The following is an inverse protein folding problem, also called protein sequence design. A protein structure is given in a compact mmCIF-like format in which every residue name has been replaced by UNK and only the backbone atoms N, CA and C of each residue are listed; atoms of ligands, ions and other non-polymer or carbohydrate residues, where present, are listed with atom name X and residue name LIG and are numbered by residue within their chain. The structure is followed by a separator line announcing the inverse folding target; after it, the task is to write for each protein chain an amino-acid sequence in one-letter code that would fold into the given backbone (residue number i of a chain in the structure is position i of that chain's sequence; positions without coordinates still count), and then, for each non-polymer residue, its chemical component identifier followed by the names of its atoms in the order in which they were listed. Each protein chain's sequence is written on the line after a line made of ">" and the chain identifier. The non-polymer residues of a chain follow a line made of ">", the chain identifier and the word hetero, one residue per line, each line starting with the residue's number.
data_IF_342066589882
#
_entry.id   IF_342066589882
#
_cell.length_a   1.000
_cell.length_b   1.000
_cell.length_c   1.000
_cell.angle_alpha   90.00
_cell.angle_beta   90.00
_cell.angle_gamma   90.00
#
_symmetry.space_group_name_H-M   'P 1'
#
loop_
_entity.id
_entity.type
_entity.pdbx_description
1 polymer ?
#
# COMPACT_ATOMS: atom_id res chain seq x y z
N UNK A 1 -24.71 -12.05 24.55
CA UNK A 1 -24.97 -13.29 24.69
C UNK A 1 -23.32 -13.87 23.50
N UNK A 2 -22.83 -14.27 23.50
CA UNK A 2 -21.33 -15.02 22.97
C UNK A 2 -21.62 -16.07 22.25
N UNK A 3 -21.63 -15.86 20.74
CA UNK A 3 -21.89 -17.02 19.69
C UNK A 3 -20.60 -17.37 19.57
N UNK A 4 -20.17 -18.60 20.10
CA UNK A 4 -18.98 -19.18 20.46
C UNK A 4 -19.84 -20.48 18.50
N UNK A 5 -19.09 -20.30 17.69
CA UNK A 5 -19.13 -20.55 16.14
C UNK A 5 -18.07 -21.13 15.45
N UNK A 6 -17.93 -22.67 16.20
CA UNK A 6 -17.00 -23.33 15.23
C UNK A 6 -16.75 -23.41 14.35
N UNK A 7 -16.67 -22.15 13.44
CA UNK A 7 -15.65 -22.65 12.13
C UNK A 7 -15.01 -22.82 11.81
N UNK A 8 -14.65 -24.74 11.53
CA UNK A 8 -14.00 -25.25 11.63
C UNK A 8 -13.57 -25.36 9.48
N UNK A 9 -13.59 -23.79 8.88
CA UNK A 9 -13.58 -24.12 7.30
C UNK A 9 -12.05 -23.53 7.08
N UNK A 10 -11.45 -25.35 6.52
CA UNK A 10 -10.64 -24.43 5.52
C UNK A 10 -10.89 -23.82 4.45
N UNK A 11 -10.19 -22.53 4.56
CA UNK A 11 -10.03 -21.68 3.01
C UNK A 11 -9.16 -22.45 2.44
N UNK A 12 -9.59 -22.38 0.88
CA UNK A 12 -8.47 -22.64 -0.10
C UNK A 12 -7.45 -21.56 -0.19
N UNK A 13 -6.07 -21.97 -0.24
CA UNK A 13 -4.90 -21.04 -0.38
C UNK A 13 -5.72 -20.51 -2.18
N UNK A 14 -5.49 -18.90 -1.72
CA UNK A 14 -5.98 -18.14 -3.13
C UNK A 14 -4.13 -17.60 -3.33
N UNK A 15 -4.39 -18.05 -4.50
CA UNK A 15 -2.65 -17.72 -5.51
C UNK A 15 -3.08 -16.09 -5.43
N UNK A 16 -1.20 -15.24 -5.23
CA UNK A 16 -1.56 -13.97 -4.92
C UNK A 16 -2.18 -13.13 -6.67
N UNK A 17 -1.72 -13.52 -7.85
CA UNK A 17 -2.52 -13.23 -9.18
C UNK A 17 -3.94 -13.69 -8.70
N UNK A 18 -4.30 -14.53 -8.50
CA UNK A 18 -5.74 -14.94 -8.77
C UNK A 18 -6.92 -13.83 -7.54
N UNK A 19 -6.16 -13.37 -6.67
CA UNK A 19 -6.40 -12.35 -5.41
C UNK A 19 -6.51 -11.15 -6.10
N UNK A 20 -4.86 -10.40 -6.80
CA UNK A 20 -5.26 -9.18 -7.58
C UNK A 20 -6.04 -9.10 -8.58
N UNK A 21 -6.41 -10.27 -9.21
CA UNK A 21 -7.50 -10.12 -10.45
C UNK A 21 -8.63 -9.63 -9.45
N UNK A 22 -8.86 -10.57 -8.43
CA UNK A 22 -10.08 -10.20 -7.80
C UNK A 22 -10.45 -8.87 -7.87
N UNK A 23 -9.64 -8.48 -6.95
CA UNK A 23 -9.68 -7.01 -6.09
C UNK A 23 -9.48 -5.83 -7.44
N UNK A 24 -8.42 -6.27 -8.60
CA UNK A 24 -9.12 -5.42 -9.75
C UNK A 24 -10.71 -5.50 -10.51
N UNK A 25 -11.64 -6.65 -10.22
CA UNK A 25 -12.59 -6.67 -10.74
C UNK A 25 -13.19 -5.71 -10.10
N UNK A 26 -14.31 -4.42 -10.55
CA UNK A 26 -15.06 -4.17 -9.97
C UNK A 26 -16.72 -4.76 -9.68
N UNK A 27 -16.59 -6.17 -8.68
CA UNK A 27 -17.62 -6.72 -8.35
C UNK A 27 -17.96 -6.32 -7.42
N UNK A 28 -19.30 -6.08 -7.14
CA UNK A 28 -20.07 -5.60 -5.83
C UNK A 28 -19.86 -7.19 -4.67
N UNK A 29 -20.38 -8.32 -4.60
CA UNK A 29 -20.07 -9.40 -4.35
C UNK A 29 -18.41 -9.92 -3.57
N UNK A 30 -17.40 -9.00 -4.23
CA UNK A 30 -15.93 -9.15 -3.74
C UNK A 30 -15.41 -7.90 -2.93
N UNK A 31 -16.12 -6.96 -3.22
CA UNK A 31 -15.87 -5.77 -2.57
C UNK A 31 -15.93 -5.59 -0.89
N UNK A 32 -14.14 -4.93 -0.41
CA UNK A 32 -13.95 -5.20 1.09
C UNK A 32 -13.43 -3.77 1.28
N UNK A 33 -13.84 -3.59 2.27
CA UNK A 33 -12.92 -2.21 2.71
C UNK A 33 -11.40 -2.08 3.15
N UNK A 34 -11.14 -2.88 3.00
CA UNK A 34 -9.46 -2.81 3.16
C UNK A 34 -9.32 -2.79 1.55
N UNK A 35 -9.43 -3.52 0.41
CA UNK A 35 -9.13 -2.80 -0.68
C UNK A 35 -10.21 -2.14 -1.61
N UNK A 36 -10.91 -1.25 -0.91
CA UNK A 36 -11.23 0.06 -1.34
C UNK A 36 -10.46 1.43 -1.05
N UNK A 37 -10.71 2.13 -2.49
CA UNK A 37 -10.22 3.52 -2.42
C UNK A 37 -9.86 4.16 -0.85
N UNK A 38 -8.92 4.82 0.06
CA UNK A 38 -8.74 5.10 1.00
C UNK A 38 -9.25 6.53 0.96
N UNK A 39 -9.38 7.29 -0.53
CA UNK A 39 -9.89 8.42 -0.61
C UNK A 39 -11.46 8.48 -0.79
N UNK A 40 -12.51 7.23 -0.64
CA UNK A 40 -13.64 7.00 -0.92
C UNK A 40 -13.61 6.76 0.77
N UNK A 41 -13.43 5.77 1.87
CA UNK A 41 -13.18 5.54 3.05
C UNK A 41 -13.26 6.78 3.68
N UNK A 42 -12.61 7.48 4.07
CA UNK A 42 -11.92 8.60 4.90
C UNK A 42 -12.28 9.56 4.80
N UNK A 43 -12.63 10.42 3.36
CA UNK A 43 -12.38 11.52 2.39
C UNK A 43 -11.00 11.94 3.54
N UNK A 44 -9.48 11.60 3.03
CA UNK A 44 -8.38 12.66 3.22
C UNK A 44 -8.13 12.96 2.41
N UNK A 45 -8.34 13.45 1.45
CA UNK A 45 -8.37 14.43 0.16
C UNK A 45 -8.98 16.09 0.79
N UNK A 46 -9.83 15.64 1.67
CA UNK A 46 -10.00 17.09 2.46
C UNK A 46 -9.11 17.58 3.38
N UNK A 47 -8.42 16.89 3.61
CA UNK A 47 -7.05 17.59 4.89
C UNK A 47 -5.80 18.03 4.14
N UNK A 48 -6.12 19.47 4.38
CA UNK A 48 -4.23 19.77 3.66
C UNK A 48 -3.12 19.34 4.36
N UNK A 49 -2.39 17.97 3.89
CA UNK A 49 -0.99 17.69 4.71
C UNK A 49 -0.10 18.53 4.81
N UNK A 50 0.34 18.72 5.56
CA UNK A 50 1.90 19.55 6.00
C UNK A 50 3.23 18.40 5.49
N UNK A 51 2.59 17.27 5.70
CA UNK A 51 3.53 16.02 5.42
C UNK A 51 3.29 14.80 4.89
N UNK A 52 3.37 14.13 3.86
CA UNK A 52 2.96 12.81 3.92
C UNK A 52 4.67 11.82 4.04
N UNK A 53 4.74 10.80 4.58
CA UNK A 53 5.52 9.97 5.19
C UNK A 53 5.41 8.83 4.71
N UNK A 54 6.32 8.60 3.83
CA UNK A 54 6.27 6.84 3.10
C UNK A 54 6.71 5.45 3.85
N UNK A 55 6.60 4.46 4.06
CA UNK A 55 7.19 3.41 4.91
C UNK A 55 8.28 3.20 4.13
N UNK A 56 8.31 3.01 3.04
CA UNK A 56 9.50 2.71 2.19
C UNK A 56 10.86 3.62 2.41
N UNK A 57 10.27 4.57 2.77
CA UNK A 57 11.60 5.91 2.88
C UNK A 57 11.55 6.41 4.18
N UNK A 58 10.74 5.49 5.80
CA UNK A 58 10.56 6.12 6.90
C UNK A 58 11.96 6.83 7.23
N UNK A 59 13.11 6.07 7.27
CA UNK A 59 14.28 6.55 7.76
C UNK A 59 15.02 7.74 6.83
N UNK A 60 14.53 7.97 5.98
CA UNK A 60 15.19 9.23 5.02
C UNK A 60 14.19 10.45 5.19
N UNK A 61 12.77 10.07 5.58
CA UNK A 61 11.99 11.41 6.10
C UNK A 61 12.02 11.70 7.03
N UNK A 62 11.74 10.88 8.41
CA UNK A 62 11.82 11.30 9.69
C UNK A 62 12.84 12.25 10.02
N UNK A 63 14.22 12.44 10.02
CA UNK A 63 14.70 13.75 9.89
C UNK A 63 14.57 14.85 9.25
N UNK A 64 13.77 14.80 7.90
CA UNK A 64 13.10 15.99 7.51
C UNK A 64 12.04 16.62 8.08
N UNK A 65 11.24 15.68 8.52
CA UNK A 65 10.20 15.67 8.73
C UNK A 65 10.03 16.49 10.63
N UNK A 66 11.10 15.72 11.50
CA UNK A 66 11.72 16.92 12.70
C UNK A 66 12.22 18.08 12.42
N UNK A 67 12.83 18.20 11.33
CA UNK A 67 13.47 19.57 11.42
C UNK A 67 12.30 20.53 10.54
N UNK A 68 11.66 20.15 9.98
CA UNK A 68 10.09 21.11 9.35
C UNK A 68 9.25 21.58 10.79
N UNK A 69 9.12 20.18 11.66
CA UNK A 69 8.05 20.49 12.46
C UNK A 69 9.01 21.01 13.82
N UNK A 70 10.23 21.31 13.84
CA UNK A 70 10.93 21.93 14.80
C UNK A 70 11.28 21.53 16.07
N UNK A 71 11.07 19.82 15.79
CA UNK A 71 11.28 18.76 16.68
C UNK A 71 12.88 18.63 17.06
N UNK A 72 13.77 19.18 18.35
CA UNK A 72 15.05 19.55 18.41
C UNK A 72 15.14 18.43 19.22
N UNK A 73 16.55 18.10 19.84
CA UNK A 73 17.04 16.98 20.81
C UNK A 73 16.49 15.90 20.98
N UNK A 74 16.23 15.42 20.35
CA UNK A 74 14.92 13.92 20.27
C UNK A 74 15.46 12.96 18.91
N UNK A 75 17.27 13.09 18.60
CA UNK A 75 17.74 12.27 17.81
C UNK A 75 17.80 10.73 18.02
N UNK A 76 17.49 10.30 19.44
CA UNK A 76 16.90 8.69 19.93
C UNK A 76 15.59 8.07 19.22
N UNK A 77 14.58 9.13 18.53
CA UNK A 77 13.38 8.91 18.23
C UNK A 77 13.93 8.33 16.51
N UNK A 78 15.26 8.70 15.74
CA UNK A 78 15.04 8.21 14.57
C UNK A 78 15.48 7.24 14.31
N UNK A 79 14.56 6.48 13.60
CA UNK A 79 14.56 5.30 13.11
C UNK A 79 15.89 4.92 12.29
N UNK A 80 16.41 3.64 12.92
CA UNK A 80 17.83 3.31 12.32
C UNK A 80 17.89 3.04 11.06
N UNK A 81 18.59 3.38 9.52
CA UNK A 81 18.17 2.69 8.50
C UNK A 81 18.59 1.47 8.37
N UNK A 82 17.55 0.79 8.19
CA UNK A 82 16.99 -1.06 7.82
C UNK A 82 16.94 -1.29 6.74
N UNK A 83 17.82 -2.27 6.53
CA UNK A 83 16.99 -2.67 4.72
C UNK A 83 15.54 -3.56 5.17
N UNK A 84 14.46 -2.85 4.13
CA UNK A 84 13.45 -3.28 4.61
C UNK A 84 13.08 -4.44 3.89
N UNK A 85 12.56 -5.80 4.80
CA UNK A 85 12.65 -6.83 4.39
C UNK A 85 11.34 -6.88 3.26
N UNK A 86 10.70 -5.68 3.16
CA UNK A 86 9.37 -5.76 2.49
C UNK A 86 9.33 -5.68 1.18
N UNK A 87 10.55 -5.07 0.33
CA UNK A 87 10.52 -4.72 -0.77
C UNK A 87 10.53 -6.02 -1.55
N UNK A 88 11.62 -6.81 -1.31
CA UNK A 88 12.07 -8.27 -2.07
C UNK A 88 10.85 -9.11 -2.21
N UNK A 89 10.24 -9.02 -0.76
CA UNK A 89 8.87 -9.68 -1.09
C UNK A 89 7.81 -9.04 -1.65
N UNK A 90 7.57 -8.29 -2.05
CA UNK A 90 6.29 -7.13 -3.17
C UNK A 90 6.60 -7.66 -4.35
N UNK A 91 8.40 -7.14 -4.49
CA UNK A 91 8.49 -7.47 -6.22
C UNK A 91 8.23 -8.90 -6.20
N UNK A 92 8.88 -10.34 -5.66
CA UNK A 92 8.75 -11.15 -5.73
C UNK A 92 6.94 -11.87 -6.39
N UNK A 93 6.10 -11.26 -5.19
CA UNK A 93 5.01 -10.99 -5.69
C UNK A 93 3.91 -10.96 -6.95
N UNK A 94 4.35 -9.20 -6.96
CA UNK A 94 3.78 -8.34 -8.36
C UNK A 94 4.59 -8.72 -9.40
N UNK A 95 5.62 -9.32 -9.62
CA UNK A 95 6.54 -9.58 -10.82
C UNK A 95 5.83 -11.06 -11.62
N UNK A 96 4.59 -11.69 -10.56
CA UNK A 96 4.06 -13.05 -10.93
C UNK A 96 2.36 -12.53 -11.53
N UNK A 97 2.36 -11.39 -11.48
CA UNK A 97 0.55 -10.98 -12.11
C UNK A 97 0.85 -10.69 -13.54
N UNK A 98 -0.30 -10.97 -14.04
CA UNK A 98 -0.27 -10.35 -15.37
C UNK A 98 -0.28 -9.26 -16.07
N UNK A 99 0.30 -8.62 -16.99
CA UNK A 99 0.72 -6.95 -16.97
C UNK A 99 -0.82 -6.72 -17.25
N UNK A 100 -1.83 -7.04 -17.67
CA UNK A 100 -3.46 -6.28 -17.72
C UNK A 100 -3.98 -6.16 -16.36
N UNK A 101 -3.55 -6.95 -15.62
CA UNK A 101 -4.18 -7.43 -14.22
C UNK A 101 -3.37 -6.27 -13.36
N UNK A 102 -2.35 -5.94 -13.45
CA UNK A 102 -1.38 -4.93 -13.03
C UNK A 102 -1.67 -3.35 -13.22
N UNK A 103 -2.45 -3.18 -14.61
CA UNK A 103 -3.28 -2.05 -15.15
C UNK A 103 -4.18 -1.74 -14.84
N UNK A 104 -5.13 -3.09 -14.34
CA UNK A 104 -6.88 -3.02 -13.72
C UNK A 104 -6.32 -2.25 -11.94
N UNK A 105 -5.61 -2.90 -11.78
CA UNK A 105 -5.28 -2.24 -10.33
C UNK A 105 -4.47 -0.92 -10.55
N UNK A 106 -3.78 -0.63 -10.90
CA UNK A 106 -3.46 0.94 -11.08
C UNK A 106 -4.63 1.78 -11.53
N UNK A 107 -5.08 1.71 -12.39
CA UNK A 107 -6.14 2.16 -12.82
C UNK A 107 -7.12 2.29 -11.50
N UNK A 108 -7.64 1.38 -10.93
CA UNK A 108 -8.52 1.63 -9.66
C UNK A 108 -7.99 2.04 -8.53
N UNK A 109 -6.85 2.31 -7.90
CA UNK A 109 -5.89 2.61 -6.72
C UNK A 109 -5.40 4.27 -7.50
N UNK A 110 -5.28 5.01 -8.65
CA UNK A 110 -4.96 5.92 -9.31
C UNK A 110 -5.27 7.16 -8.16
N UNK A 111 -6.44 7.24 -7.41
CA UNK A 111 -6.71 8.76 -7.38
C UNK A 111 -5.97 8.92 -5.87
N UNK A 112 -5.66 7.17 -5.11
CA UNK A 112 -5.03 7.08 -3.71
C UNK A 112 -3.59 7.12 -4.21
N UNK A 113 -2.71 6.81 -4.95
CA UNK A 113 -1.54 7.04 -5.84
C UNK A 113 -1.31 8.66 -5.92
N UNK A 114 -2.05 9.72 -6.69
CA UNK A 114 -2.04 10.48 -6.71
C UNK A 114 -2.16 11.57 -4.96
N UNK A 115 -2.84 11.80 -4.10
CA UNK A 115 -2.89 11.76 -3.36
C UNK A 115 -2.00 11.43 -2.05
N UNK A 116 -1.34 10.64 -1.67
CA UNK A 116 0.07 9.96 -1.95
C UNK A 116 0.87 10.17 -2.19
N UNK A 117 1.34 10.59 -3.65
CA UNK A 117 2.75 11.27 -3.99
C UNK A 117 3.05 10.10 -4.29
N UNK A 118 2.83 8.59 -4.97
CA UNK A 118 3.24 7.70 -5.38
C UNK A 118 3.46 7.65 -6.54
N UNK A 119 4.24 7.00 -7.68
CA UNK A 119 4.40 7.35 -9.00
C UNK A 119 4.32 5.49 -9.50
N UNK A 120 3.38 5.42 -10.28
CA UNK A 120 2.79 4.17 -10.63
C UNK A 120 4.20 3.81 -11.46
N UNK A 121 4.53 4.96 -12.81
CA UNK A 121 5.38 4.55 -13.65
C UNK A 121 6.53 4.44 -13.09
N UNK A 122 6.99 5.34 -11.98
CA UNK A 122 8.30 4.76 -11.24
C UNK A 122 8.41 3.13 -10.58
N UNK A 123 7.28 2.30 -10.28
CA UNK A 123 7.03 1.15 -10.12
C UNK A 123 7.23 0.10 -10.96
N UNK A 124 6.51 0.44 -12.36
CA UNK A 124 6.61 -0.59 -13.56
C UNK A 124 7.99 -0.13 -14.11
N UNK A 125 8.84 0.92 -14.04
CA UNK A 125 10.00 1.01 -14.55
C UNK A 125 10.87 0.04 -13.37
N UNK A 126 10.64 0.19 -11.82
CA UNK A 126 11.18 -1.08 -10.99
C UNK A 126 10.86 -2.53 -11.17
N UNK A 127 9.64 -2.79 -11.88
CA UNK A 127 9.21 -4.09 -12.22
C UNK A 127 9.82 -4.43 -13.23
N UNK A 128 9.96 -3.46 -14.23
CA UNK A 128 10.42 -4.59 -15.54
C UNK A 128 11.52 -4.13 -16.58
N UNK A 129 12.25 -2.57 -16.02
CA UNK A 129 13.48 -2.08 -16.03
C UNK A 129 14.83 -3.20 -15.37
N UNK A 130 14.98 -3.86 -16.89
CA UNK A 130 16.32 -4.56 -17.08
C UNK A 130 16.82 -3.77 -18.31
#
# INVERSE_FOLDING_TARGET
>A
MLHEGSDNRSYPIVPFPAFIKAVGTNRTEWQDPHWQLISDLCAPCQIDYDFIIHTETIAEDYPLFFRKAGITGREDLLPEVRQRKGDNLFWKFYKQIPIDDLWRIKEKFKADYDMFAYSFNDDILRLFGH
#
